data_IF_020794938357
#
_entry.id   IF_020794938357
#
_cell.length_a   1.000
_cell.length_b   1.000
_cell.length_c   1.000
_cell.angle_alpha   90.00
_cell.angle_beta   90.00
_cell.angle_gamma   90.00
#
_symmetry.space_group_name_H-M   'P 1'
#
loop_
_entity.id
_entity.type
_entity.pdbx_description
1 polymer ?
#
# COMPACT_ATOMS: atom_id res chain seq x y z
N UNK A 1 -7.80 19.69 20.80
CA UNK A 1 -8.05 19.00 21.71
C UNK A 1 -7.70 17.65 21.39
N UNK A 2 -7.10 16.53 22.47
CA UNK A 2 -7.22 15.03 21.92
C UNK A 2 -8.48 14.37 22.29
N UNK A 3 -8.67 13.50 21.99
CA UNK A 3 -9.82 12.69 21.73
C UNK A 3 -10.07 12.25 23.23
N UNK A 4 -9.30 11.89 24.05
CA UNK A 4 -9.25 11.41 25.42
C UNK A 4 -9.52 12.52 26.22
N UNK A 5 -9.40 13.46 25.78
CA UNK A 5 -9.19 14.90 26.74
C UNK A 5 -10.81 15.06 26.40
N UNK A 6 -11.03 14.78 24.94
CA UNK A 6 -12.70 15.52 24.84
C UNK A 6 -13.52 14.63 25.78
N UNK A 7 -13.31 13.45 25.47
CA UNK A 7 -14.36 12.47 26.18
C UNK A 7 -14.22 12.82 27.91
N UNK A 8 -13.34 13.45 28.41
CA UNK A 8 -13.24 13.70 29.71
C UNK A 8 -13.97 15.25 30.04
N UNK A 9 -13.82 16.22 29.02
CA UNK A 9 -14.66 17.30 29.25
C UNK A 9 -15.93 17.10 28.43
N UNK A 10 -16.37 16.33 27.98
CA UNK A 10 -17.97 16.09 27.60
C UNK A 10 -18.89 15.33 28.39
N UNK A 11 -17.94 14.03 28.88
CA UNK A 11 -18.77 13.01 29.60
C UNK A 11 -18.95 13.26 31.17
N UNK A 12 -20.00 13.28 31.50
CA UNK A 12 -20.29 13.63 33.16
C UNK A 12 -20.42 12.44 33.98
N UNK A 13 -20.89 12.30 35.13
CA UNK A 13 -20.66 11.02 35.83
C UNK A 13 -22.19 10.33 35.75
N UNK A 14 -23.16 11.52 35.69
CA UNK A 14 -24.38 11.50 35.57
C UNK A 14 -25.14 10.30 34.04
N UNK A 15 -24.62 11.26 33.00
CA UNK A 15 -24.21 10.20 31.46
C UNK A 15 -23.67 9.19 31.61
N UNK A 16 -22.22 8.60 32.27
CA UNK A 16 -21.70 7.24 32.73
C UNK A 16 -22.48 6.28 33.43
N UNK A 17 -23.44 6.94 34.16
CA UNK A 17 -24.73 6.12 35.32
C UNK A 17 -25.46 5.18 34.40
N UNK A 18 -26.06 6.58 33.87
CA UNK A 18 -27.26 6.08 32.22
C UNK A 18 -26.67 5.08 31.06
N UNK A 19 -25.29 5.41 30.67
CA UNK A 19 -24.28 4.64 29.66
C UNK A 19 -24.78 3.16 30.61
N UNK A 20 -23.86 3.18 31.62
CA UNK A 20 -23.38 1.53 32.18
C UNK A 20 -24.93 0.88 32.47
N UNK A 21 -26.17 1.43 32.84
CA UNK A 21 -27.69 0.81 32.65
C UNK A 21 -28.14 0.54 31.16
N UNK A 22 -27.88 1.09 30.39
CA UNK A 22 -27.88 1.18 28.87
C UNK A 22 -26.82 0.00 28.45
N UNK A 23 -26.07 -0.14 28.48
CA UNK A 23 -24.90 -0.87 27.53
C UNK A 23 -25.06 -2.11 28.70
N UNK A 24 -25.72 -2.76 30.03
CA UNK A 24 -25.00 -4.20 30.11
C UNK A 24 -23.45 -3.71 30.91
N UNK A 25 -23.06 -3.01 30.97
CA UNK A 25 -21.52 -2.94 30.82
C UNK A 25 -21.39 -1.83 32.36
N UNK A 26 -21.04 -1.97 33.41
CA UNK A 26 -20.54 -1.26 34.25
C UNK A 26 -19.59 -0.28 33.95
N UNK A 27 -19.55 0.78 34.00
CA UNK A 27 -18.30 1.61 33.72
C UNK A 27 -17.70 2.23 35.12
N UNK A 28 -16.96 2.04 35.54
CA UNK A 28 -16.52 2.45 37.05
C UNK A 28 -15.56 3.69 37.04
N UNK A 29 -15.53 4.37 35.94
CA UNK A 29 -15.40 5.58 36.42
C UNK A 29 -15.17 6.08 34.74
N UNK A 30 -15.14 7.15 34.69
CA UNK A 30 -14.79 8.17 33.15
C UNK A 30 -13.54 7.93 32.83
N UNK A 31 -12.72 7.94 33.65
CA UNK A 31 -11.47 7.68 33.06
C UNK A 31 -10.97 5.79 32.05
N UNK A 32 -11.95 5.00 32.88
CA UNK A 32 -12.39 3.94 31.93
C UNK A 32 -12.94 3.81 30.63
N UNK A 33 -14.10 4.91 30.83
CA UNK A 33 -14.79 4.65 29.73
C UNK A 33 -13.82 5.02 28.65
N UNK A 34 -13.23 6.88 28.99
CA UNK A 34 -11.91 6.59 27.80
C UNK A 34 -11.65 6.24 27.38
N UNK A 35 -11.07 5.20 27.84
CA UNK A 35 -9.65 4.31 27.44
C UNK A 35 -10.58 2.97 26.37
N UNK A 36 -11.83 2.91 26.90
CA UNK A 36 -12.54 2.07 26.04
C UNK A 36 -13.01 2.51 24.39
N UNK A 37 -13.80 4.20 25.00
CA UNK A 37 -13.94 4.91 23.98
C UNK A 37 -13.03 4.66 22.85
N UNK A 38 -11.54 5.16 23.45
CA UNK A 38 -10.77 5.54 22.69
C UNK A 38 -10.09 4.05 21.14
N UNK A 39 -10.38 2.70 22.40
CA UNK A 39 -10.15 1.62 21.86
C UNK A 39 -11.43 1.26 20.23
N UNK A 40 -12.21 1.78 21.00
CA UNK A 40 -13.24 1.37 19.70
C UNK A 40 -13.43 2.45 18.62
N UNK A 41 -13.02 3.66 18.92
CA UNK A 41 -12.55 4.66 17.86
C UNK A 41 -11.58 4.26 16.89
N UNK A 42 -10.54 3.66 17.66
CA UNK A 42 -9.35 3.28 16.98
C UNK A 42 -9.18 1.75 16.15
N UNK A 43 -10.04 1.32 16.21
CA UNK A 43 -10.44 -0.02 16.35
C UNK A 43 -11.17 -0.05 14.36
N UNK A 44 -10.61 -0.75 13.52
CA UNK A 44 -11.17 -0.38 11.95
C UNK A 44 -12.23 -1.25 12.27
N UNK A 45 -12.66 -2.51 12.89
CA UNK A 45 -13.74 -3.53 13.10
C UNK A 45 -15.03 -3.01 13.62
N UNK A 46 -14.72 -1.92 14.38
CA UNK A 46 -15.58 -1.28 15.17
C UNK A 46 -16.02 0.31 14.44
N UNK A 47 -15.43 0.73 13.61
CA UNK A 47 -15.62 2.17 12.87
C UNK A 47 -15.90 0.92 11.78
N UNK A 48 -15.86 -0.10 11.23
CA UNK A 48 -16.93 -0.19 10.02
C UNK A 48 -17.93 -0.82 10.46
N UNK A 49 -18.48 -1.25 11.68
CA UNK A 49 -19.64 -1.64 12.09
C UNK A 49 -20.41 -0.39 12.59
N UNK A 50 -20.11 0.39 12.61
CA UNK A 50 -20.49 1.81 13.17
C UNK A 50 -21.34 2.38 11.93
N UNK A 51 -19.97 2.43 10.45
CA UNK A 51 -21.10 2.92 9.24
C UNK A 51 -21.74 2.30 8.55
N UNK A 52 -21.87 0.77 8.62
CA UNK A 52 -23.04 0.19 8.00
C UNK A 52 -24.56 0.49 8.85
N UNK A 53 -23.84 1.37 10.05
CA UNK A 53 -25.47 1.25 10.58
C UNK A 53 -26.00 2.85 10.68
N UNK A 54 -25.03 3.99 10.21
CA UNK A 54 -25.38 4.70 10.16
C UNK A 54 -26.97 5.24 8.64
N UNK A 55 -27.90 6.10 9.53
CA UNK A 55 -28.94 6.26 8.44
C UNK A 55 -28.67 7.64 7.76
N UNK A 56 -29.52 7.69 6.56
CA UNK A 56 -28.93 8.70 5.37
C UNK A 56 -28.79 10.15 6.04
N UNK A 57 -29.56 10.43 7.28
CA UNK A 57 -29.26 11.38 8.12
C UNK A 57 -27.92 11.57 8.80
N UNK A 58 -27.77 11.06 9.36
CA UNK A 58 -26.51 10.48 9.56
C UNK A 58 -25.38 10.92 8.72
N UNK A 59 -25.69 9.90 7.75
CA UNK A 59 -24.55 10.26 7.02
C UNK A 59 -24.25 11.50 6.07
N UNK A 60 -25.53 12.50 5.88
CA UNK A 60 -25.78 13.70 5.43
C UNK A 60 -25.15 14.73 6.74
N UNK A 61 -24.85 14.90 7.59
CA UNK A 61 -24.45 15.17 8.78
C UNK A 61 -22.91 15.24 8.72
N UNK A 62 -21.95 13.63 7.98
CA UNK A 62 -21.27 13.67 8.25
C UNK A 62 -20.38 14.26 6.83
N UNK A 63 -20.80 14.41 5.97
CA UNK A 63 -20.81 15.00 5.09
C UNK A 63 -20.67 16.32 4.73
N UNK A 64 -21.78 17.24 5.42
CA UNK A 64 -21.98 18.40 6.58
C UNK A 64 -20.41 18.66 7.06
N UNK A 65 -20.22 17.82 7.83
CA UNK A 65 -19.07 18.53 8.67
C UNK A 65 -17.44 18.07 7.99
N UNK A 66 -17.17 17.35 7.34
CA UNK A 66 -16.19 17.03 6.50
C UNK A 66 -16.04 18.30 5.77
N UNK A 67 -16.89 19.58 5.30
CA UNK A 67 -16.71 20.25 4.23
C UNK A 67 -16.81 21.64 5.42
N UNK A 68 -16.53 21.92 6.51
CA UNK A 68 -16.73 22.32 7.74
C UNK A 68 -14.89 22.28 8.46
N UNK A 69 -14.52 23.19 9.37
CA UNK A 69 -13.68 23.09 10.06
C UNK A 69 -14.16 22.52 12.05
N UNK A 70 -13.24 21.96 12.20
CA UNK A 70 -13.15 21.72 14.25
C UNK A 70 -12.48 22.78 14.43
N UNK A 71 -13.12 23.08 15.57
CA UNK A 71 -12.60 24.25 16.56
C UNK A 71 -12.19 23.48 17.79
N UNK A 72 -10.91 23.85 18.19
CA UNK A 72 -10.30 23.13 19.18
C UNK A 72 -10.14 21.64 19.44
N UNK A 73 -10.42 20.83 17.75
CA UNK A 73 -10.28 19.58 17.63
C UNK A 73 -11.66 18.48 17.86
N UNK A 74 -12.81 19.30 17.80
CA UNK A 74 -14.18 18.95 17.91
C UNK A 74 -14.97 19.90 16.96
N UNK A 75 -16.07 19.34 16.53
CA UNK A 75 -17.06 20.25 15.43
C UNK A 75 -18.71 20.04 16.69
N UNK A 76 -19.09 21.60 16.89
CA UNK A 76 -20.19 21.80 17.42
C UNK A 76 -21.35 21.54 16.62
N UNK A 77 -22.39 20.82 16.94
CA UNK A 77 -23.94 20.46 16.16
C UNK A 77 -25.12 21.00 17.20
N UNK A 78 -26.08 21.56 15.85
CA UNK A 78 -27.15 21.63 16.78
C UNK A 78 -27.85 20.30 16.94
N UNK A 79 -29.02 19.98 17.89
CA UNK A 79 -29.42 18.89 18.06
C UNK A 79 -31.15 18.92 18.28
N UNK A 80 -31.85 18.87 17.37
CA UNK A 80 -33.61 18.63 17.85
C UNK A 80 -33.90 16.80 18.42
N UNK A 81 -34.73 16.78 19.29
CA UNK A 81 -35.57 15.93 20.15
C UNK A 81 -35.40 14.58 18.96
N UNK A 82 -35.42 14.55 17.73
CA UNK A 82 -34.94 13.22 17.31
C UNK A 82 -33.63 13.14 15.89
N UNK A 83 -32.81 14.07 16.40
CA UNK A 83 -31.53 13.92 15.84
C UNK A 83 -30.32 12.65 15.87
N UNK A 84 -29.82 12.29 14.77
CA UNK A 84 -28.94 11.09 14.80
C UNK A 84 -29.04 10.55 16.18
N UNK A 85 -29.94 9.22 15.98
CA UNK A 85 -30.06 8.60 17.20
C UNK A 85 -29.06 7.62 17.59
N UNK A 86 -28.17 7.12 16.65
CA UNK A 86 -27.64 5.99 16.57
C UNK A 86 -26.27 6.22 16.47
N UNK A 87 -25.61 7.37 16.13
CA UNK A 87 -24.59 8.45 16.73
C UNK A 87 -24.63 9.01 17.79
N UNK A 88 -25.68 9.17 18.55
CA UNK A 88 -25.65 9.71 20.26
C UNK A 88 -25.86 8.33 21.08
N UNK A 89 -26.59 7.54 20.30
CA UNK A 89 -26.39 6.06 21.50
C UNK A 89 -25.47 5.43 21.23
N UNK A 90 -24.13 5.17 20.50
CA UNK A 90 -23.00 5.59 20.61
C UNK A 90 -22.34 6.32 21.30
N UNK A 91 -22.15 7.30 21.35
CA UNK A 91 -21.61 8.55 22.15
C UNK A 91 -20.30 8.35 20.99
N UNK A 92 -21.08 8.75 19.83
CA UNK A 92 -19.74 9.45 18.85
C UNK A 92 -20.22 10.90 18.44
N UNK A 93 -21.05 11.64 18.70
CA UNK A 93 -21.94 12.72 18.88
C UNK A 93 -22.12 12.39 20.48
N UNK A 94 -21.72 13.36 21.43
CA UNK A 94 -22.14 13.42 22.89
C UNK A 94 -22.53 15.04 23.15
N UNK A 95 -23.52 14.63 23.31
CA UNK A 95 -24.68 15.91 23.76
C UNK A 95 -23.97 16.67 25.04
N UNK A 96 -24.04 18.04 24.88
CA UNK A 96 -23.57 18.62 26.23
C UNK A 96 -24.19 19.94 26.47
N UNK A 97 -25.50 20.33 25.68
CA UNK A 97 -26.40 21.69 26.46
C UNK A 97 -27.36 21.33 25.54
N UNK A 98 -28.53 22.04 26.26
CA UNK A 98 -30.32 22.17 25.95
C UNK A 98 -29.82 22.28 23.82
N UNK A 99 -29.97 21.06 23.13
CA UNK A 99 -30.11 21.16 21.87
C UNK A 99 -28.43 21.22 21.30
N UNK A 100 -27.61 21.07 21.85
CA UNK A 100 -25.93 21.04 21.48
C UNK A 100 -25.61 19.58 21.62
N UNK A 101 -24.65 19.07 20.64
CA UNK A 101 -23.77 18.24 20.73
C UNK A 101 -22.34 18.70 19.90
N UNK A 102 -21.31 17.28 20.64
CA UNK A 102 -19.72 17.51 20.02
C UNK A 102 -19.56 16.40 19.53
N UNK A 103 -19.02 16.46 18.48
CA UNK A 103 -17.91 15.06 17.99
C UNK A 103 -16.60 15.59 17.39
N UNK A 104 -15.74 14.52 18.21
CA UNK A 104 -14.49 14.92 18.14
C UNK A 104 -13.82 14.57 16.75
N UNK A 105 -12.98 15.36 15.69
CA UNK A 105 -12.43 15.35 14.71
C UNK A 105 -12.03 14.24 14.03
N UNK A 106 -11.11 13.27 15.03
CA UNK A 106 -10.40 12.41 14.82
C UNK A 106 -11.84 10.83 14.81
N UNK A 107 -12.82 11.53 15.42
CA UNK A 107 -13.86 10.15 15.19
C UNK A 107 -14.73 10.42 14.02
N UNK A 108 -14.74 11.77 13.67
CA UNK A 108 -15.35 11.74 12.12
C UNK A 108 -13.92 11.28 11.29
N UNK A 109 -12.62 11.73 11.28
CA UNK A 109 -11.99 11.14 10.36
C UNK A 109 -11.90 9.76 10.07
N UNK A 110 -12.17 9.20 11.25
CA UNK A 110 -11.85 7.69 11.12
C UNK A 110 -13.25 7.47 10.06
N UNK A 111 -14.28 7.70 10.38
CA UNK A 111 -15.94 7.43 9.86
C UNK A 111 -15.69 7.62 8.40
N UNK A 112 -14.99 8.88 8.16
CA UNK A 112 -14.90 9.26 6.53
C UNK A 112 -14.19 8.80 5.75
N UNK A 113 -12.76 8.12 6.74
CA UNK A 113 -11.93 6.89 6.19
C UNK A 113 -12.78 5.63 5.68
N UNK A 114 -12.85 5.11 6.56
CA UNK A 114 -13.85 3.70 6.00
C UNK A 114 -15.38 4.14 5.32
N UNK A 115 -15.84 5.74 5.40
CA UNK A 115 -17.20 5.63 4.00
C UNK A 115 -16.20 6.06 2.55
N UNK A 116 -15.25 6.85 3.03
CA UNK A 116 -14.35 6.45 1.44
C UNK A 116 -13.66 5.76 1.03
N UNK A 117 -13.42 4.42 1.99
CA UNK A 117 -12.58 2.89 1.79
C UNK A 117 -13.66 2.98 -0.10
N UNK A 118 -13.08 2.64 -1.29
CA UNK A 118 -14.01 2.45 -2.46
C UNK A 118 -14.42 1.13 -2.23
N UNK A 119 -15.52 0.35 -1.53
CA UNK A 119 -16.17 -0.74 -1.88
C UNK A 119 -16.38 -0.91 -3.26
N UNK A 120 -15.82 -0.33 -4.00
CA UNK A 120 -16.48 -0.86 -5.45
C UNK A 120 -16.48 -2.75 -5.81
N UNK A 121 -16.01 -3.21 -5.28
CA UNK A 121 -15.79 -4.42 -5.88
C UNK A 121 -17.23 -5.26 -4.97
N UNK A 122 -17.60 -4.93 -4.26
CA UNK A 122 -18.74 -5.06 -3.66
C UNK A 122 -20.34 -4.85 -4.01
N UNK A 123 -19.98 -3.19 -4.57
CA UNK A 123 -21.50 -2.66 -5.03
C UNK A 123 -22.12 -3.62 -5.72
N UNK A 124 -21.89 -4.57 -6.94
CA UNK A 124 -22.74 -5.56 -7.32
C UNK A 124 -23.45 -6.71 -6.16
N UNK A 125 -23.15 -6.90 -5.07
CA UNK A 125 -23.90 -7.35 -3.70
C UNK A 125 -24.95 -6.62 -3.08
N UNK A 126 -25.40 -5.22 -3.54
CA UNK A 126 -26.39 -4.32 -3.43
C UNK A 126 -27.15 -4.86 -4.51
N UNK A 127 -26.67 -4.66 -5.31
CA UNK A 127 -27.50 -5.17 -6.72
C UNK A 127 -27.90 -6.32 -6.81
N UNK A 128 -27.87 -7.25 -6.19
CA UNK A 128 -28.59 -8.73 -5.69
C UNK A 128 -29.87 -8.51 -5.40
N UNK A 129 -31.13 -9.55 -5.05
CA UNK A 129 -32.06 -9.44 -4.64
C UNK A 129 -31.62 -10.12 -3.04
N UNK A 130 -32.29 -9.42 -2.64
CA UNK A 130 -32.24 -9.94 -0.53
C UNK A 130 -32.11 -11.32 -0.69
N UNK A 131 -32.98 -12.85 -1.30
CA UNK A 131 -32.77 -13.83 -1.49
C UNK A 131 -31.62 -14.43 -2.00
N UNK A 132 -31.14 -13.75 -2.89
CA UNK A 132 -29.80 -13.88 -3.57
C UNK A 132 -28.49 -13.45 -2.38
N UNK A 133 -28.50 -12.67 -2.08
CA UNK A 133 -27.63 -11.95 -0.18
C UNK A 133 -27.66 -12.72 0.71
N UNK A 134 -28.77 -13.30 0.80
CA UNK A 134 -29.23 -14.22 2.05
C UNK A 134 -28.17 -15.67 1.38
N UNK A 135 -28.66 -15.91 0.29
CA UNK A 135 -28.13 -17.59 0.55
C UNK A 135 -26.67 -17.10 0.16
N UNK A 136 -26.12 -15.81 -0.28
CA UNK A 136 -24.79 -16.20 -0.21
C UNK A 136 -23.82 -15.82 1.03
N UNK A 137 -24.64 -15.20 1.83
CA UNK A 137 -24.20 -14.93 3.30
C UNK A 137 -24.24 -16.14 4.07
N UNK A 138 -24.74 -17.02 4.24
CA UNK A 138 -25.06 -18.24 4.51
C UNK A 138 -23.86 -18.99 3.84
N UNK A 139 -23.29 -19.50 3.01
CA UNK A 139 -22.36 -19.86 2.93
C UNK A 139 -21.09 -19.19 3.78
N UNK A 140 -21.02 -18.14 3.88
CA UNK A 140 -20.28 -17.52 4.80
C UNK A 140 -19.92 -18.11 6.06
N UNK A 141 -20.72 -18.06 6.42
CA UNK A 141 -21.57 -18.56 7.89
C UNK A 141 -20.97 -20.22 8.13
N UNK A 142 -20.83 -21.04 7.09
CA UNK A 142 -20.69 -22.61 7.01
C UNK A 142 -19.45 -22.95 7.40
N UNK A 143 -19.43 -24.12 8.06
CA UNK A 143 -17.75 -24.41 8.19
C UNK A 143 -16.97 -24.77 7.26
N UNK A 144 -15.90 -24.52 6.98
CA UNK A 144 -14.98 -24.97 5.52
C UNK A 144 -15.01 -26.27 5.11
N UNK A 145 -15.34 -27.17 6.31
CA UNK A 145 -16.08 -28.96 5.78
C UNK A 145 -17.11 -29.25 5.36
N UNK A 146 -17.92 -28.10 5.29
CA UNK A 146 -19.32 -27.73 4.94
C UNK A 146 -19.46 -27.74 3.13
N UNK A 147 -18.57 -26.54 3.26
CA UNK A 147 -18.58 -25.76 1.73
C UNK A 147 -17.71 -26.82 1.22
N UNK A 148 -17.21 -26.97 1.78
CA UNK A 148 -15.93 -28.29 0.87
C UNK A 148 -16.71 -29.86 0.39
N UNK A 149 -17.67 -30.33 1.13
CA UNK A 149 -18.46 -30.93 1.02
C UNK A 149 -19.87 -31.21 0.05
N UNK A 150 -20.10 -29.73 -0.20
CA UNK A 150 -20.59 -29.01 -1.06
C UNK A 150 -20.01 -29.42 -2.58
N UNK A 151 -18.72 -29.23 -2.59
CA UNK A 151 -18.39 -29.55 -4.29
C UNK A 151 -18.05 -30.78 -4.52
N UNK A 152 -18.08 -30.98 -5.73
CA UNK A 152 -17.57 -32.48 -6.32
C UNK A 152 -16.70 -32.97 -6.11
N UNK A 153 -16.66 -34.28 -6.27
CA UNK A 153 -15.22 -35.55 -5.73
C UNK A 153 -14.21 -34.79 -7.01
N UNK A 154 -15.04 -34.72 -8.36
CA UNK A 154 -13.66 -34.25 -9.48
C UNK A 154 -12.79 -32.77 -9.26
N UNK A 155 -13.78 -32.06 -8.62
CA UNK A 155 -12.95 -30.58 -7.86
C UNK A 155 -12.35 -31.03 -7.28
N UNK A 156 -12.60 -31.41 -5.83
CA UNK A 156 -11.89 -32.04 -4.45
C UNK A 156 -10.48 -32.94 -5.14
N UNK A 157 -10.32 -33.48 -6.42
CA UNK A 157 -9.02 -33.87 -6.52
C UNK A 157 -8.32 -33.33 -7.12
N UNK A 158 -8.65 -32.44 -8.48
CA UNK A 158 -8.27 -31.29 -8.87
C UNK A 158 -7.62 -30.01 -7.85
N UNK A 159 -8.42 -29.57 -6.81
CA UNK A 159 -7.55 -29.54 -5.74
C UNK A 159 -6.20 -30.34 -4.92
N UNK A 160 -6.53 -31.18 -4.62
CA UNK A 160 -5.60 -32.38 -4.01
C UNK A 160 -4.60 -32.20 -4.99
N UNK A 161 -4.59 -32.29 -6.50
CA UNK A 161 -3.24 -32.59 -6.99
C UNK A 161 -2.78 -31.49 -7.12
N UNK A 162 -3.39 -30.71 -7.58
CA UNK A 162 -2.72 -28.45 -7.09
C UNK A 162 -2.07 -28.51 -6.33
N UNK A 163 -2.29 -28.66 -4.97
CA UNK A 163 -1.60 -28.69 -3.69
C UNK A 163 -0.78 -30.17 -3.40
N UNK A 164 -0.28 -30.74 -4.68
CA UNK A 164 0.60 -31.58 -4.71
C UNK A 164 0.34 -33.12 -3.26
N UNK A 165 -0.77 -32.88 -2.70
CA UNK A 165 -1.16 -33.80 -1.94
C UNK A 165 -1.80 -35.25 -2.44
N UNK A 166 -1.60 -36.09 -2.04
CA UNK A 166 -1.85 -38.10 -2.19
C UNK A 166 -2.85 -37.77 -1.25
N UNK A 167 -3.70 -38.68 -1.55
CA UNK A 167 -4.83 -38.69 -0.12
C UNK A 167 -4.84 -40.13 0.04
N UNK A 168 -5.30 -40.53 1.06
CA UNK A 168 -5.09 -42.41 1.73
C UNK A 168 -6.46 -43.21 1.10
N UNK A 169 -7.61 -42.06 0.48
CA UNK A 169 -8.17 -43.25 -0.16
C UNK A 169 -8.86 -42.25 -0.85
N UNK A 170 -9.76 -43.42 -1.94
CA UNK A 170 -10.71 -42.31 -3.41
C UNK A 170 -12.32 -41.52 -2.39
N UNK A 171 -11.95 -41.96 -0.93
CA UNK A 171 -13.38 -41.68 -0.30
C UNK A 171 -13.92 -39.97 -0.12
N UNK A 172 -15.00 -39.47 -0.72
CA UNK A 172 -15.04 -37.93 -0.72
C UNK A 172 -14.43 -37.03 0.89
N UNK A 173 -14.99 -37.86 1.89
CA UNK A 173 -14.60 -37.47 3.29
C UNK A 173 -13.29 -37.21 3.41
N UNK A 174 -12.61 -38.35 2.58
CA UNK A 174 -10.70 -38.17 2.97
C UNK A 174 -10.22 -36.69 2.61
N UNK A 175 -10.85 -36.89 1.20
CA UNK A 175 -10.46 -35.50 0.11
C UNK A 175 -11.06 -34.26 1.33
N UNK A 176 -12.11 -34.22 1.75
CA UNK A 176 -12.50 -32.89 2.28
C UNK A 176 -11.86 -32.76 3.92
N UNK A 177 -11.39 -33.86 4.21
CA UNK A 177 -10.47 -33.51 5.92
C UNK A 177 -9.03 -33.13 5.38
N UNK A 178 -8.82 -34.05 4.73
CA UNK A 178 -7.10 -33.67 4.05
C UNK A 178 -6.99 -31.76 3.70
N UNK A 179 -8.05 -31.65 2.57
CA UNK A 179 -8.09 -30.15 2.21
C UNK A 179 -8.55 -28.85 3.25
N UNK A 180 -9.44 -29.53 3.89
CA UNK A 180 -9.90 -28.66 5.25
C UNK A 180 -8.42 -28.12 5.90
N UNK A 181 -7.47 -29.08 6.38
CA UNK A 181 -6.34 -28.83 7.07
C UNK A 181 -4.99 -28.62 6.30
N UNK A 182 -5.21 -28.70 4.49
CA UNK A 182 -4.18 -28.13 4.05
C UNK A 182 -4.68 -26.52 3.97
N UNK A 183 -5.83 -26.27 3.77
CA UNK A 183 -6.09 -24.62 3.42
C UNK A 183 -5.87 -24.34 4.80
N UNK A 184 -5.94 -24.75 5.75
CA UNK A 184 -6.29 -24.01 7.24
C UNK A 184 -4.42 -23.74 7.85
N UNK A 185 -3.61 -24.96 7.14
CA UNK A 185 -2.61 -24.65 7.54
C UNK A 185 -1.49 -23.17 7.36
N UNK A 186 -0.65 -23.04 7.71
CA UNK A 186 0.12 -21.25 7.31
C UNK A 186 1.02 -21.72 6.18
N UNK A 187 2.04 -22.74 6.59
CA UNK A 187 3.02 -23.20 5.54
C UNK A 187 2.31 -23.42 4.23
N UNK A 188 1.38 -24.07 4.45
CA UNK A 188 0.81 -24.45 2.72
C UNK A 188 0.17 -24.09 2.65
N UNK A 189 0.06 -22.64 3.30
CA UNK A 189 -0.71 -21.43 2.36
C UNK A 189 0.20 -20.40 2.14
N UNK A 190 1.61 -20.31 2.81
CA UNK A 190 2.21 -19.98 1.99
C UNK A 190 2.89 -20.29 0.86
N UNK A 191 2.93 -21.53 0.71
CA UNK A 191 3.35 -22.14 -0.64
C UNK A 191 2.77 -21.94 -1.61
N UNK A 192 1.63 -21.78 -1.26
CA UNK A 192 0.77 -21.86 -2.86
C UNK A 192 0.25 -19.98 -3.08
N UNK A 193 0.56 -18.79 -1.99
CA UNK A 193 0.72 -17.85 -2.15
C UNK A 193 2.07 -17.60 -3.24
N UNK A 194 3.17 -18.28 -2.79
CA UNK A 194 4.31 -18.65 -3.74
C UNK A 194 4.31 -18.36 -4.85
N UNK A 195 3.18 -19.62 -5.43
CA UNK A 195 2.94 -20.11 -6.68
C UNK A 195 2.07 -19.64 -7.57
N UNK A 196 1.09 -19.32 -6.87
CA UNK A 196 -0.04 -17.73 -7.79
C UNK A 196 1.05 -17.10 -8.28
N UNK A 197 0.25 -16.75 -9.87
CA UNK A 197 0.21 -15.15 -10.99
C UNK A 197 0.73 -14.19 -9.56
N UNK A 198 0.85 -13.22 -10.50
CA UNK A 198 0.71 -11.60 -9.78
C UNK A 198 -0.35 -11.00 -9.51
N UNK A 199 -1.22 -11.51 -11.06
CA UNK A 199 -3.12 -10.85 -10.54
C UNK A 199 -3.68 -11.71 -9.62
N UNK A 200 -3.62 -12.94 -9.83
CA UNK A 200 -4.40 -13.64 -8.72
C UNK A 200 -3.67 -13.62 -7.23
N UNK A 201 -2.54 -13.62 -7.15
CA UNK A 201 -1.99 -13.04 -5.74
C UNK A 201 -2.35 -11.90 -5.21
N UNK A 202 -2.65 -10.44 -5.85
CA UNK A 202 -3.11 -9.43 -5.87
C UNK A 202 -4.59 -9.74 -5.09
N UNK A 203 -5.15 -10.24 -6.10
CA UNK A 203 -6.94 -10.59 -5.78
C UNK A 203 -6.88 -11.35 -4.27
N UNK A 204 -6.72 -12.10 -4.12
CA UNK A 204 -6.78 -12.82 -3.16
C UNK A 204 -6.37 -12.46 -1.89
N UNK A 205 -4.53 -11.54 -2.25
CA UNK A 205 -4.51 -10.65 -0.84
C UNK A 205 -5.28 -9.29 -0.37
N UNK A 206 -5.63 -9.09 -1.86
CA UNK A 206 -6.62 -7.78 -1.38
C UNK A 206 -7.99 -8.41 -0.46
N UNK A 207 -8.45 -9.60 -1.15
CA UNK A 207 -9.83 -10.16 -0.33
C UNK A 207 -9.44 -10.43 0.81
N UNK A 208 -8.29 -11.13 1.68
CA UNK A 208 -7.83 -11.35 2.74
C UNK A 208 -7.49 -10.26 3.56
N UNK A 209 -7.14 -9.15 3.67
CA UNK A 209 -6.60 -7.85 3.78
C UNK A 209 -8.11 -7.41 4.56
N UNK A 210 -8.95 -7.51 3.70
CA UNK A 210 -9.95 -7.05 3.88
C UNK A 210 -11.50 -7.78 4.52
N UNK A 211 -11.19 -8.97 4.57
CA UNK A 211 -12.14 -9.93 5.03
C UNK A 211 -13.18 -10.25 4.09
N UNK A 212 -13.15 -9.96 3.02
CA UNK A 212 -13.81 -10.15 1.58
C UNK A 212 -14.31 -11.49 1.21
N UNK A 213 -15.40 -12.32 1.34
CA UNK A 213 -15.24 -13.75 1.36
C UNK A 213 -16.20 -13.62 -0.10
N UNK A 214 -16.44 -12.53 -0.82
CA UNK A 214 -17.80 -13.18 -2.21
C UNK A 214 -16.46 -13.00 -3.41
N UNK A 215 -16.83 -13.63 -4.72
CA UNK A 215 -16.63 -13.34 -5.75
C UNK A 215 -17.67 -13.29 -6.84
N UNK A 216 -17.90 -12.34 -7.53
CA UNK A 216 -18.64 -12.89 -8.73
C UNK A 216 -17.83 -13.08 -10.32
N UNK A 217 -18.41 -13.15 -11.43
CA UNK A 217 -17.64 -13.60 -12.70
C UNK A 217 -16.36 -14.89 -12.25
N UNK A 218 -16.82 -15.54 -12.03
CA UNK A 218 -16.02 -16.61 -11.36
C UNK A 218 -15.12 -17.23 -12.19
N UNK A 219 -15.22 -16.97 -13.49
CA UNK A 219 -14.70 -17.39 -14.34
C UNK A 219 -12.89 -16.66 -14.37
N UNK A 220 -12.97 -15.32 -13.85
CA UNK A 220 -11.29 -14.98 -13.85
C UNK A 220 -10.70 -15.22 -12.93
N UNK A 221 -11.58 -16.15 -12.06
CA UNK A 221 -10.37 -16.60 -11.06
C UNK A 221 -9.89 -18.16 -10.75
N UNK A 222 -10.02 -18.88 -11.90
CA UNK A 222 -9.76 -20.36 -12.49
C UNK A 222 -8.72 -20.68 -11.31
N UNK A 223 -7.34 -19.99 -11.32
CA UNK A 223 -6.12 -20.12 -10.49
C UNK A 223 -6.48 -20.24 -9.14
N UNK A 224 -7.18 -19.59 -8.29
CA UNK A 224 -7.64 -19.70 -6.95
C UNK A 224 -8.44 -20.75 -7.14
N UNK A 225 -9.50 -21.15 -7.72
CA UNK A 225 -10.52 -22.13 -7.24
C UNK A 225 -9.43 -23.61 -7.80
N UNK A 226 -8.52 -23.75 -8.35
CA UNK A 226 -7.81 -24.64 -9.03
C UNK A 226 -7.19 -25.34 -7.27
N UNK A 227 -6.70 -23.65 -6.62
CA UNK A 227 -6.20 -24.02 -5.39
C UNK A 227 -7.08 -24.25 -4.18
N UNK A 228 -8.90 -24.59 -4.47
CA UNK A 228 -9.48 -24.61 -3.31
C UNK A 228 -9.47 -23.15 -2.45
N UNK A 229 -8.81 -21.92 -3.25
CA UNK A 229 -9.17 -20.68 -1.97
C UNK A 229 -10.36 -19.80 -2.57
N UNK A 230 -10.96 -20.06 -3.46
CA UNK A 230 -12.46 -20.05 -4.17
C UNK A 230 -12.64 -20.84 -4.09
N UNK A 231 -13.67 -21.17 -3.80
CA UNK A 231 -15.14 -22.35 -3.95
C UNK A 231 -16.02 -22.00 -4.56
N UNK A 232 -17.08 -22.44 -6.18
CA UNK A 232 -17.72 -22.33 -7.02
C UNK A 232 -18.89 -22.23 -6.06
N UNK A 233 -19.86 -21.47 -6.41
CA UNK A 233 -21.00 -21.82 -6.01
C UNK A 233 -22.17 -21.23 -6.91
N UNK A 234 -23.30 -21.34 -6.98
CA UNK A 234 -24.30 -21.18 -8.02
C UNK A 234 -24.52 -19.99 -8.96
N UNK A 235 -24.18 -19.76 -10.24
CA UNK A 235 -24.34 -18.49 -10.42
C UNK A 235 -23.63 -17.34 -11.13
N UNK A 236 -22.66 -18.03 -11.03
CA UNK A 236 -21.52 -17.21 -11.67
C UNK A 236 -20.47 -16.40 -10.12
N UNK A 237 -21.00 -17.38 -9.01
CA UNK A 237 -20.81 -16.50 -8.01
C UNK A 237 -19.53 -17.58 -7.28
N UNK A 238 -18.78 -16.85 -6.63
CA UNK A 238 -17.69 -18.24 -5.71
C UNK A 238 -17.56 -17.24 -4.42
N UNK A 239 -16.85 -17.65 -3.17
CA UNK A 239 -16.69 -17.95 -1.87
C UNK A 239 -15.23 -18.22 -1.07
N UNK A 240 -14.25 -16.95 -1.01
CA UNK A 240 -13.43 -18.16 0.24
C UNK A 240 -13.32 -17.56 1.19
N UNK A 241 -13.84 -19.26 1.55
CA UNK A 241 -14.22 -19.57 3.31
C UNK A 241 -13.46 -18.79 4.11
N UNK A 242 -13.76 -17.80 5.34
CA UNK A 242 -13.69 -17.05 6.44
C UNK A 242 -12.13 -17.57 6.90
N UNK A 243 -12.28 -18.98 7.26
CA UNK A 243 -10.83 -19.32 7.77
C UNK A 243 -9.83 -19.25 7.10
N UNK A 244 -9.93 -19.76 5.40
CA UNK A 244 -8.52 -19.59 4.99
C UNK A 244 -8.26 -18.29 4.79
N UNK A 245 -9.30 -17.27 4.66
CA UNK A 245 -8.46 -15.78 4.44
C UNK A 245 -8.15 -15.11 6.17
N UNK A 246 -8.67 -15.92 7.14
CA UNK A 246 -7.65 -15.29 8.27
C UNK A 246 -6.39 -15.87 8.33
N UNK A 247 -6.15 -17.42 7.94
CA UNK A 247 -5.36 -18.22 7.38
C UNK A 247 -3.93 -17.50 6.41
N UNK A 248 -4.72 -17.05 5.41
CA UNK A 248 -3.78 -15.75 4.58
C UNK A 248 -3.36 -14.91 5.17
N UNK A 249 -3.95 -13.77 5.94
CA UNK A 249 -3.60 -12.93 6.30
C UNK A 249 -2.94 -13.32 7.50
N UNK A 250 -3.05 -14.35 8.11
CA UNK A 250 -2.08 -14.65 9.54
C UNK A 250 -0.77 -14.97 8.96
N UNK A 251 -0.69 -15.28 7.74
CA UNK A 251 0.75 -15.44 6.75
C UNK A 251 1.35 -14.07 6.78
N UNK A 252 3.08 -13.88 6.66
CA UNK A 252 3.75 -13.03 6.32
C UNK A 252 3.51 -12.24 4.86
N UNK A 253 2.47 -11.80 4.86
CA UNK A 253 2.06 -10.94 3.66
C UNK A 253 3.36 -10.12 2.82
N UNK A 254 3.98 -9.55 3.64
CA UNK A 254 4.91 -8.67 3.66
C UNK A 254 6.20 -9.71 2.55
N UNK A 255 6.46 -10.47 3.48
CA UNK A 255 7.68 -11.34 3.36
C UNK A 255 7.08 -12.20 2.09
N UNK A 256 5.98 -12.47 1.90
CA UNK A 256 5.36 -13.22 0.82
C UNK A 256 5.45 -12.58 -0.77
N UNK A 257 4.79 -11.37 -0.61
CA UNK A 257 5.57 -10.30 -1.43
C UNK A 257 6.79 -10.33 -1.77
N UNK A 258 7.51 -10.29 -0.99
CA UNK A 258 9.41 -9.52 -1.18
C UNK A 258 9.46 -10.94 -1.83
N UNK A 259 9.34 -12.35 -1.42
CA UNK A 259 10.04 -13.51 -1.79
C UNK A 259 9.41 -13.86 -2.88
N UNK A 260 8.09 -13.97 -2.96
CA UNK A 260 7.67 -13.83 -4.56
C UNK A 260 8.23 -13.13 -5.44
N UNK A 261 8.48 -11.69 -5.23
CA UNK A 261 9.39 -10.92 -6.25
C UNK A 261 10.39 -11.05 -6.51
N UNK A 262 11.41 -11.97 -5.28
CA UNK A 262 12.76 -12.69 -5.89
C UNK A 262 12.79 -13.70 -6.45
N UNK A 263 11.80 -14.40 -6.49
CA UNK A 263 11.08 -15.77 -7.12
C UNK A 263 10.93 -15.52 -8.46
N UNK A 264 10.01 -14.61 -8.88
CA UNK A 264 10.11 -13.94 -10.04
C UNK A 264 11.28 -13.13 -10.82
N UNK A 265 12.09 -12.94 -10.26
CA UNK A 265 13.41 -12.29 -10.38
C UNK A 265 14.32 -13.54 -11.00
N UNK A 266 13.95 -14.94 -9.87
CA UNK A 266 15.51 -15.68 -9.57
C UNK A 266 14.79 -16.52 -11.21
N UNK A 267 12.83 -16.89 -11.34
CA UNK A 267 12.84 -17.56 -12.80
C UNK A 267 13.35 -16.72 -14.00
N UNK A 268 12.87 -15.70 -13.95
CA UNK A 268 12.96 -14.38 -15.15
C UNK A 268 15.20 -14.62 -15.16
N UNK A 269 15.20 -14.66 -14.64
CA UNK A 269 17.59 -15.15 -14.28
C UNK A 269 17.48 -16.51 -14.87
N UNK A 270 16.85 -17.60 -14.61
CA UNK A 270 17.06 -18.93 -14.81
C UNK A 270 16.27 -19.27 -16.48
N UNK A 271 15.52 -18.43 -17.34
CA UNK A 271 15.15 -18.81 -18.08
C UNK A 271 16.43 -17.82 -19.32
N UNK A 272 17.20 -16.99 -18.35
CA UNK A 272 17.99 -15.99 -19.48
C UNK A 272 19.30 -16.86 -19.09
N UNK A 273 19.92 -17.71 -19.73
CA UNK A 273 21.24 -18.04 -19.60
C UNK A 273 22.24 -17.04 -19.40
N UNK A 274 22.13 -15.93 -20.21
CA UNK A 274 23.14 -14.48 -19.61
C UNK A 274 22.34 -13.47 -19.93
N UNK A 275 22.86 -12.64 -19.00
CA UNK A 275 21.96 -11.23 -18.93
C UNK A 275 22.99 -10.01 -19.13
N UNK A 276 23.21 -9.01 -19.54
CA UNK A 276 23.83 -7.84 -19.77
C UNK A 276 23.47 -6.22 -19.66
N UNK A 277 21.48 -6.73 -19.08
CA UNK A 277 20.70 -5.58 -18.75
C UNK A 277 20.10 -5.95 -18.07
N UNK A 278 19.38 -4.91 -17.11
CA UNK A 278 17.90 -4.90 -16.57
C UNK A 278 16.88 -4.00 -16.68
N UNK A 279 15.86 -4.73 -17.10
CA UNK A 279 14.60 -3.32 -16.73
C UNK A 279 14.82 -3.30 -14.67
N UNK A 280 14.35 -1.68 -14.50
CA UNK A 280 14.06 -1.36 -13.38
C UNK A 280 13.18 -0.03 -13.06
N UNK A 281 12.37 -0.09 -12.54
CA UNK A 281 11.05 1.01 -12.22
C UNK A 281 11.93 1.78 -10.53
N UNK A 282 11.95 3.04 -10.93
CA UNK A 282 12.72 4.13 -9.57
C UNK A 282 10.78 4.97 -9.80
N UNK A 283 10.35 4.83 -8.49
CA UNK A 283 9.00 5.14 -8.15
C UNK A 283 9.75 6.33 -7.30
N UNK A 284 9.06 7.53 -6.97
CA UNK A 284 8.83 8.56 -6.17
C UNK A 284 7.54 8.10 -5.06
N UNK A 285 8.11 7.87 -3.67
CA UNK A 285 7.36 7.36 -2.70
C UNK A 285 6.71 8.63 -2.04
N UNK A 286 4.97 8.38 -1.97
CA UNK A 286 4.22 9.45 -2.05
C UNK A 286 3.75 10.43 -2.62
N UNK A 287 3.43 11.31 -2.26
CA UNK A 287 2.56 12.39 -2.98
C UNK A 287 1.22 12.36 -3.84
N UNK A 288 0.71 13.24 -4.42
CA UNK A 288 -0.80 13.06 -4.71
C UNK A 288 -0.65 12.38 -6.30
N UNK A 289 0.44 12.90 -7.75
CA UNK A 289 0.71 12.08 -8.64
C UNK A 289 1.48 10.78 -8.62
N UNK A 290 1.09 10.19 -9.43
CA UNK A 290 2.14 9.37 -9.62
C UNK A 290 3.03 9.20 -10.19
N UNK A 291 4.59 9.10 -9.92
CA UNK A 291 5.75 9.25 -10.46
C UNK A 291 6.41 8.41 -10.70
N UNK A 292 6.95 8.20 -11.63
CA UNK A 292 8.31 6.98 -11.84
C UNK A 292 8.40 7.17 -13.10
N UNK A 293 9.79 6.49 -13.53
CA UNK A 293 10.87 6.18 -14.48
C UNK A 293 10.89 4.65 -14.90
N UNK A 294 10.59 4.27 -15.46
CA UNK A 294 11.12 2.69 -15.73
C UNK A 294 11.95 2.97 -16.91
N UNK A 295 13.40 1.93 -16.53
CA UNK A 295 14.22 2.29 -17.27
C UNK A 295 15.32 0.93 -17.09
N UNK A 296 15.81 0.93 -18.86
CA UNK A 296 16.90 -0.27 -19.10
C UNK A 296 18.19 0.48 -18.94
N UNK A 297 19.00 -0.40 -17.64
CA UNK A 297 20.17 -0.34 -17.33
C UNK A 297 20.99 -1.54 -17.55
N UNK A 298 22.66 -1.19 -17.83
CA UNK A 298 23.22 -2.44 -18.17
C UNK A 298 23.86 -2.87 -16.74
N UNK A 299 24.29 -3.99 -16.71
CA UNK A 299 24.77 -5.04 -15.99
C UNK A 299 25.93 -4.79 -15.04
N UNK A 300 26.77 -3.46 -15.42
CA UNK A 300 28.18 -3.72 -14.80
C UNK A 300 28.27 -1.86 -14.18
N UNK A 301 27.29 -1.25 -13.28
CA UNK A 301 26.76 -0.12 -12.64
C UNK A 301 27.21 -0.24 -11.37
N UNK A 302 28.05 0.97 -11.27
CA UNK A 302 27.81 0.89 -9.94
C UNK A 302 26.97 1.75 -8.95
N UNK A 303 26.82 1.83 -7.83
CA UNK A 303 25.81 2.62 -7.18
C UNK A 303 25.98 4.48 -7.57
N UNK A 304 27.25 4.67 -8.03
CA UNK A 304 27.29 6.07 -7.95
C UNK A 304 26.95 6.31 -9.65
N UNK A 305 27.06 5.66 -10.51
CA UNK A 305 27.01 5.19 -11.60
C UNK A 305 24.92 5.74 -11.81
N UNK A 306 24.58 4.93 -11.10
CA UNK A 306 22.87 4.33 -10.51
C UNK A 306 22.29 6.04 -9.86
N UNK A 307 23.21 6.31 -9.11
CA UNK A 307 22.97 8.13 -8.52
C UNK A 307 22.54 9.08 -9.69
N UNK A 308 23.74 8.96 -10.19
CA UNK A 308 23.82 9.75 -11.75
C UNK A 308 22.87 9.56 -12.67
N UNK A 309 22.36 8.24 -13.02
CA UNK A 309 20.91 7.75 -13.45
C UNK A 309 20.18 8.45 -13.12
N UNK A 310 19.48 8.59 -12.19
CA UNK A 310 18.37 8.56 -11.34
C UNK A 310 18.30 10.28 -11.23
N UNK A 311 19.73 10.99 -11.29
CA UNK A 311 19.17 12.58 -11.24
C UNK A 311 19.46 13.10 -12.50
N UNK A 312 19.75 12.39 -13.41
CA UNK A 312 19.58 12.36 -15.25
C UNK A 312 18.09 12.36 -15.45
N UNK A 313 17.35 11.22 -15.11
CA UNK A 313 16.37 10.85 -14.88
C UNK A 313 14.98 11.72 -14.50
N UNK A 314 15.51 12.25 -12.95
CA UNK A 314 14.02 13.42 -11.83
C UNK A 314 14.70 14.66 -13.25
N UNK A 315 15.65 14.71 -13.25
CA UNK A 315 16.34 16.68 -13.52
C UNK A 315 17.26 17.11 -12.57
N UNK A 316 17.68 16.35 -11.68
CA UNK A 316 18.24 17.21 -10.74
C UNK A 316 19.72 17.27 -10.72
N UNK A 317 20.40 18.14 -9.65
CA UNK A 317 21.81 18.92 -10.01
C UNK A 317 22.84 18.15 -9.52
N UNK A 318 22.76 17.01 -8.62
CA UNK A 318 23.45 16.37 -7.88
C UNK A 318 23.89 17.04 -6.58
N UNK A 319 23.15 18.43 -6.56
CA UNK A 319 23.80 19.24 -5.82
C UNK A 319 23.49 18.64 -4.14
N UNK A 320 22.66 17.64 -3.39
CA UNK A 320 22.62 16.99 -1.87
C UNK A 320 22.89 15.89 -1.87
N UNK A 321 23.33 15.35 -0.31
CA UNK A 321 23.63 14.00 -0.20
C UNK A 321 22.62 13.49 -0.65
N UNK A 322 23.27 11.96 -0.69
CA UNK A 322 22.35 11.22 -1.19
C UNK A 322 22.57 9.69 -0.78
N UNK A 323 21.88 8.62 -0.41
CA UNK A 323 22.20 7.14 0.11
C UNK A 323 21.09 6.15 -0.57
N UNK A 324 21.65 5.01 -0.71
CA UNK A 324 20.87 3.83 -0.99
C UNK A 324 20.79 3.24 0.26
N UNK A 325 19.49 2.56 0.52
CA UNK A 325 19.19 1.75 1.71
C UNK A 325 18.07 0.73 1.44
N UNK A 326 18.46 -0.59 2.23
CA UNK A 326 17.91 -1.66 2.46
C UNK A 326 17.77 -2.24 3.78
N UNK A 327 17.65 -2.93 4.13
CA UNK A 327 17.20 -3.45 5.68
C UNK A 327 18.55 -3.46 6.40
N UNK A 328 19.85 -4.52 5.48
CA UNK A 328 21.01 -4.66 6.22
C UNK A 328 22.25 -3.97 5.66
N UNK A 329 22.05 -2.84 4.52
CA UNK A 329 22.80 -1.88 4.04
C UNK A 329 22.61 -0.50 4.09
N UNK A 330 23.47 0.74 4.11
CA UNK A 330 23.39 1.85 3.54
C UNK A 330 24.63 1.98 2.65
N UNK A 331 24.17 2.43 1.66
CA UNK A 331 25.61 3.05 0.11
C UNK A 331 25.32 4.20 -0.03
N UNK A 332 26.29 5.00 0.83
CA UNK A 332 26.51 6.45 0.81
C UNK A 332 26.91 6.82 -0.56
N UNK A 333 26.33 7.88 -1.20
CA UNK A 333 27.14 8.90 -2.13
C UNK A 333 27.76 9.99 -1.50
N UNK A 334 28.97 10.32 -1.86
CA UNK A 334 29.97 10.95 -1.44
C UNK A 334 30.69 11.35 -0.30
N UNK A 335 30.27 10.25 0.68
CA UNK A 335 30.48 10.09 2.04
C UNK A 335 31.64 8.99 2.38
N UNK A 336 33.00 9.44 2.92
CA UNK A 336 33.75 8.34 3.03
C UNK A 336 33.33 8.20 4.86
N UNK A 337 32.20 9.06 5.80
CA UNK A 337 31.63 9.17 6.86
C UNK A 337 31.29 7.96 7.40
N UNK A 338 31.80 6.62 7.69
CA UNK A 338 31.66 5.56 8.46
C UNK A 338 30.99 5.54 9.95
N UNK A 339 31.36 6.44 10.57
CA UNK A 339 31.08 7.02 11.98
C UNK A 339 29.70 7.20 12.32
N UNK A 340 28.71 7.09 11.22
CA UNK A 340 27.02 7.85 11.53
C UNK A 340 26.66 6.44 12.47
N UNK A 341 25.48 6.40 13.08
CA UNK A 341 25.36 5.61 14.08
C UNK A 341 24.03 5.03 13.24
N UNK A 342 24.68 3.73 12.42
CA UNK A 342 23.96 2.78 12.50
C UNK A 342 24.42 1.46 12.83
N UNK A 343 24.58 1.64 14.38
CA UNK A 343 24.93 0.10 14.69
C UNK A 343 24.71 -0.73 14.29
N UNK A 344 23.61 -1.10 13.55
CA UNK A 344 22.87 -2.64 12.68
C UNK A 344 23.02 -2.86 11.70
N UNK A 345 23.39 -1.66 10.67
CA UNK A 345 23.34 -1.75 9.37
C UNK A 345 24.75 -1.27 8.51
N UNK A 346 25.54 -2.30 8.05
CA UNK A 346 26.81 -1.59 6.99
C UNK A 346 27.02 -1.38 6.23
N UNK A 347 27.89 -0.19 6.37
CA UNK A 347 27.98 1.30 5.44
C UNK A 347 28.82 0.56 4.36
N UNK A 348 28.36 0.64 3.13
CA UNK A 348 28.86 0.54 1.74
C UNK A 348 29.41 1.90 0.84
N UNK A 349 30.87 2.02 0.22
CA UNK A 349 30.94 3.01 -0.80
C UNK A 349 29.80 2.82 -2.29
N UNK A 350 29.34 4.03 -2.35
CA UNK A 350 28.23 3.83 -3.75
C UNK A 350 29.56 3.41 -4.82
N UNK A 351 30.85 4.03 -5.28
CA UNK A 351 31.88 3.69 -6.25
C UNK A 351 32.00 2.10 -6.22
N UNK A 352 32.20 1.56 -5.17
CA UNK A 352 32.88 0.09 -5.19
C UNK A 352 31.66 -0.99 -4.63
N UNK A 353 30.32 -0.25 -4.94
CA UNK A 353 29.14 -1.81 -4.79
C UNK A 353 28.83 -1.37 -6.01
N UNK A 354 28.43 -2.70 -6.29
CA UNK A 354 27.42 -2.94 -8.03
C UNK A 354 26.26 -3.03 -7.97
N UNK A 355 25.53 -2.83 -8.35
CA UNK A 355 24.05 -2.39 -8.75
C UNK A 355 23.45 -3.85 -9.01
N UNK A 356 24.27 -4.70 -9.86
CA UNK A 356 23.67 -5.87 -10.46
C UNK A 356 23.32 -6.79 -9.84
N UNK A 357 24.33 -6.91 -8.78
CA UNK A 357 24.61 -7.66 -7.56
C UNK A 357 24.19 -7.62 -6.73
N UNK A 358 23.28 -6.19 -5.96
CA UNK A 358 22.64 -5.73 -4.91
C UNK A 358 20.80 -5.91 -5.64
N UNK A 359 20.77 -5.51 -6.79
CA UNK A 359 19.40 -6.03 -7.26
C UNK A 359 19.13 -7.34 -7.68
N UNK A 360 19.91 -8.16 -7.65
CA UNK A 360 19.93 -9.60 -8.11
C UNK A 360 19.26 -10.50 -6.68
N UNK A 361 20.29 -9.87 -5.84
CA UNK A 361 20.05 -10.61 -4.41
C UNK A 361 19.03 -10.10 -3.79
N UNK A 362 18.97 -8.45 -3.66
CA UNK A 362 17.63 -7.80 -2.86
C UNK A 362 16.37 -7.57 -3.74
N UNK A 363 16.23 -7.52 -4.84
CA UNK A 363 15.60 -7.10 -5.68
C UNK A 363 14.79 -5.26 -5.78
N UNK A 364 14.70 -5.20 -4.47
CA UNK A 364 14.50 -3.17 -4.59
C UNK A 364 15.56 -2.93 -3.47
N UNK A 365 15.51 -1.58 -3.44
CA UNK A 365 16.53 -0.10 -2.99
C UNK A 365 15.74 0.85 -2.83
N UNK A 366 15.76 1.47 -1.73
CA UNK A 366 15.12 2.67 -1.45
C UNK A 366 16.65 3.55 -1.72
N UNK A 367 16.19 4.55 -2.55
CA UNK A 367 17.41 5.87 -2.60
C UNK A 367 16.58 7.33 -2.25
N UNK A 368 17.12 7.49 -1.43
CA UNK A 368 16.93 8.85 -0.62
C UNK A 368 17.83 9.86 -0.98
N UNK A 369 17.60 11.25 -1.41
CA UNK A 369 18.47 12.37 -1.92
C UNK A 369 17.64 13.52 -1.18
N UNK A 370 18.56 14.80 -0.68
CA UNK A 370 18.24 15.44 0.18
C UNK A 370 17.78 15.30 1.28
N UNK A 371 18.68 15.08 2.27
CA UNK A 371 18.32 14.86 3.92
C UNK A 371 17.27 15.83 4.72
N UNK A 372 17.32 16.85 4.23
CA UNK A 372 16.32 18.27 4.59
C UNK A 372 15.36 17.49 3.92
N UNK A 373 14.77 17.97 2.30
CA UNK A 373 13.46 17.57 1.25
C UNK A 373 13.32 15.92 1.83
N UNK A 374 14.18 15.11 1.97
CA UNK A 374 13.54 13.23 1.99
C UNK A 374 12.79 13.09 0.59
N UNK A 375 13.44 13.59 -0.30
CA UNK A 375 13.17 12.62 -1.78
C UNK A 375 13.14 11.36 -1.60
N UNK A 376 12.08 10.39 -1.21
CA UNK A 376 12.70 9.24 -1.24
C UNK A 376 12.06 8.40 -2.23
N UNK A 377 12.73 7.27 -2.67
CA UNK A 377 12.38 6.93 -4.26
C UNK A 377 12.71 5.08 -4.11
N UNK A 378 11.96 4.38 -4.51
CA UNK A 378 11.74 3.07 -4.36
C UNK A 378 12.49 2.47 -5.49
N UNK A 379 13.80 1.92 -5.56
CA UNK A 379 13.62 1.21 -6.76
C UNK A 379 13.89 0.03 -7.15
N UNK A 380 13.26 -0.54 -7.77
CA UNK A 380 12.82 -2.17 -8.25
C UNK A 380 13.51 -3.00 -9.39
N UNK A 381 13.98 -3.73 -9.10
CA UNK A 381 14.31 -4.80 -10.67
C UNK A 381 12.99 -5.26 -11.34
N UNK A 382 12.32 -5.34 -12.28
CA UNK A 382 11.32 -5.73 -13.04
C UNK A 382 11.69 -6.83 -13.95
N UNK A 383 12.81 -6.78 -14.39
CA UNK A 383 13.32 -7.84 -15.40
C UNK A 383 14.57 -7.80 -16.10
N UNK A 384 15.30 -8.97 -16.04
CA UNK A 384 16.92 -9.20 -16.56
C UNK A 384 16.20 -9.40 -18.39
N UNK A 385 17.66 -8.53 -19.19
CA UNK A 385 17.27 -8.30 -20.26
C UNK A 385 18.74 -8.87 -20.63
N UNK A 386 19.04 -10.08 -21.69
CA UNK A 386 19.78 -9.81 -22.81
C UNK A 386 19.61 -9.53 -24.04
N UNK A 387 20.71 -7.99 -24.72
CA UNK A 387 20.81 -7.96 -25.96
C UNK A 387 21.84 -8.27 -26.34
N UNK A 388 21.82 -8.72 -27.70
CA UNK A 388 23.45 -8.81 -28.46
C UNK A 388 23.93 -7.35 -28.53
N UNK A 389 23.47 -6.18 -28.89
CA UNK A 389 24.06 -5.10 -28.41
C UNK A 389 24.99 -4.31 -27.04
N UNK A 390 25.64 -3.01 -27.54
CA UNK A 390 25.82 -2.56 -25.83
C UNK A 390 24.76 -1.66 -25.32
N UNK A 391 24.10 -2.19 -24.40
CA UNK A 391 23.11 -1.73 -23.83
C UNK A 391 24.08 -0.46 -22.84
N UNK A 392 23.37 0.64 -22.88
CA UNK A 392 23.14 2.15 -21.99
C UNK A 392 21.75 2.25 -21.39
N UNK A 393 22.10 2.71 -20.33
CA UNK A 393 21.16 3.90 -19.41
C UNK A 393 20.05 4.03 -20.63
N UNK A 394 18.98 3.67 -20.35
CA UNK A 394 17.87 4.58 -21.35
C UNK A 394 16.30 4.44 -20.57
N UNK A 395 15.54 5.40 -20.32
CA UNK A 395 14.23 5.46 -20.12
C UNK A 395 13.51 4.76 -21.07
N UNK A 396 12.90 3.89 -20.68
CA UNK A 396 11.85 3.05 -21.49
C UNK A 396 10.04 3.54 -21.62
N UNK A 397 9.92 4.04 -20.08
CA UNK A 397 8.65 4.30 -20.03
C UNK A 397 8.54 5.52 -18.77
N UNK A 398 7.83 6.23 -18.86
CA UNK A 398 7.29 7.40 -17.17
C UNK A 398 6.02 7.29 -17.32
N UNK A 399 5.76 7.73 -15.65
CA UNK A 399 4.54 8.62 -15.13
C UNK A 399 4.34 9.96 -14.61
N UNK A 400 4.25 10.85 -14.46
CA UNK A 400 4.40 11.81 -14.05
C UNK A 400 5.43 12.79 -13.88
N UNK A 401 5.05 14.27 -13.52
CA UNK A 401 6.16 15.21 -13.45
C UNK A 401 7.23 15.11 -13.13
N UNK A 402 8.61 15.78 -12.88
CA UNK A 402 9.76 15.58 -12.42
C UNK A 402 9.64 16.27 -11.00
N UNK A 403 10.01 16.01 -9.99
CA UNK A 403 10.35 16.93 -8.55
C UNK A 403 10.99 17.84 -8.63
N UNK A 404 10.08 19.14 -8.43
CA UNK A 404 11.34 20.29 -8.06
C UNK A 404 12.15 20.20 -7.44
N UNK A 405 13.67 20.24 -7.71
CA UNK A 405 14.53 19.36 -6.55
C UNK A 405 14.49 20.35 -5.27
N UNK A 406 14.64 22.14 -5.61
CA UNK A 406 14.67 23.04 -4.77
C UNK A 406 13.13 23.05 -3.43
N UNK A 407 12.21 22.16 -3.83
CA UNK A 407 11.44 22.01 -3.26
C UNK A 407 11.41 21.67 -1.81
N UNK A 408 10.70 21.71 -0.63
CA UNK A 408 11.07 21.68 0.59
C UNK A 408 10.42 19.57 1.16
N UNK A 409 10.42 18.69 0.12
CA UNK A 409 10.08 17.95 0.04
C UNK A 409 8.58 17.85 -0.34
N UNK A 410 7.92 16.42 -0.48
CA UNK A 410 6.86 15.88 -1.83
C UNK A 410 5.45 16.80 -1.31
N UNK A 411 5.10 17.46 0.16
CA UNK A 411 3.46 18.27 0.28
C UNK A 411 4.20 19.12 -0.82
N UNK A 412 5.26 19.86 -0.47
CA UNK A 412 5.50 21.68 -1.12
C UNK A 412 5.48 21.34 -2.67
N UNK A 413 6.17 20.14 -3.16
CA UNK A 413 6.02 19.96 -4.57
C UNK A 413 4.81 19.57 -5.26
N UNK A 414 3.54 18.71 -4.38
CA UNK A 414 2.19 18.75 -4.52
C UNK A 414 1.43 20.23 -4.83
N UNK A 415 2.10 21.20 -3.89
CA UNK A 415 1.42 22.49 -3.94
C UNK A 415 1.57 23.38 -5.10
N UNK A 416 3.03 23.49 -5.40
CA UNK A 416 3.42 23.94 -6.64
C UNK A 416 3.02 22.99 -7.97
N UNK A 417 3.10 21.93 -7.87
CA UNK A 417 3.02 21.29 -9.37
C UNK A 417 1.43 21.61 -9.61
N UNK A 418 0.52 21.63 -8.74
CA UNK A 418 -0.95 22.37 -8.49
C UNK A 418 -1.39 23.65 -8.91
N UNK A 419 0.13 24.51 -8.54
CA UNK A 419 -0.31 26.02 -9.44
C UNK A 419 0.11 25.87 -10.71
N UNK A 420 1.14 25.39 -11.19
CA UNK A 420 1.69 24.88 -12.48
C UNK A 420 1.12 24.16 -13.49
N UNK A 421 -0.06 23.32 -13.13
CA UNK A 421 -1.31 23.27 -14.11
C UNK A 421 -2.59 24.11 -14.33
N UNK A 422 -2.54 25.22 -13.36
CA UNK A 422 -3.59 26.25 -13.74
C UNK A 422 -2.68 28.01 -14.00
N UNK A 423 -2.48 27.96 -15.05
CA UNK A 423 -1.87 29.34 -16.03
C UNK A 423 -2.59 30.59 -15.47
N UNK A 424 -3.74 30.36 -15.14
CA UNK A 424 -4.52 31.56 -14.50
C UNK A 424 -4.10 31.80 -13.61
N UNK A 425 -3.46 31.02 -12.23
CA UNK A 425 -3.62 31.36 -10.86
C UNK A 425 -2.26 32.37 -10.66
N UNK A 426 -3.02 33.34 -9.71
CA UNK A 426 -2.06 34.47 -9.50
C UNK A 426 -0.47 34.09 -9.31
N UNK A 427 -0.02 33.30 -8.51
CA UNK A 427 1.04 32.40 -8.51
C UNK A 427 1.53 31.95 -9.44
N UNK A 428 1.08 31.74 -10.50
CA UNK A 428 1.83 31.02 -11.47
C UNK A 428 2.93 31.43 -11.91
N UNK A 429 3.60 32.47 -12.59
CA UNK A 429 4.88 32.96 -12.78
C UNK A 429 5.83 33.29 -11.79
N UNK A 430 5.75 33.48 -10.53
CA UNK A 430 6.47 33.35 -9.71
C UNK A 430 6.69 31.91 -9.56
N UNK A 431 5.81 30.51 -9.16
CA UNK A 431 6.20 29.68 -8.96
C UNK A 431 6.90 28.62 -10.18
N UNK A 432 6.61 29.38 -11.60
CA UNK A 432 7.24 28.77 -12.91
C UNK A 432 8.48 29.58 -12.95
N UNK A 433 9.35 30.97 -12.72
CA UNK A 433 10.39 30.95 -12.09
C UNK A 433 11.50 30.15 -11.02
N UNK A 434 10.74 29.99 -10.15
CA UNK A 434 11.34 29.07 -8.83
C UNK A 434 11.38 27.85 -9.27
N UNK A 435 10.40 27.36 -10.06
CA UNK A 435 10.70 26.07 -11.08
C UNK A 435 11.34 25.68 -12.01
N UNK A 436 12.08 26.92 -12.87
CA UNK A 436 12.93 27.03 -13.84
C UNK A 436 14.89 27.33 -13.13
N UNK A 437 14.39 28.21 -11.63
CA UNK A 437 15.49 27.77 -11.27
C UNK A 437 16.34 26.84 -10.95
N UNK A 438 15.63 25.57 -10.52
CA UNK A 438 15.69 24.20 -10.29
C UNK A 438 15.54 23.12 -11.14
N UNK A 439 16.07 23.50 -12.67
CA UNK A 439 15.89 22.93 -13.95
C UNK A 439 14.57 21.91 -14.23
N UNK A 440 13.53 22.54 -13.89
CA UNK A 440 12.47 21.64 -13.71
C UNK A 440 11.84 22.21 -15.39
N UNK A 441 11.20 21.09 -16.17
CA UNK A 441 10.96 20.74 -17.67
C UNK A 441 9.34 20.56 -16.88
N UNK A 442 8.01 21.44 -17.68
CA UNK A 442 6.87 21.59 -17.64
C UNK A 442 6.58 19.93 -18.59
N UNK A 443 7.55 19.71 -19.43
CA UNK A 443 7.17 18.49 -20.27
C UNK A 443 8.75 17.21 -20.43
N UNK A 444 8.49 16.49 -19.78
CA UNK A 444 9.04 15.53 -19.76
C UNK A 444 10.72 15.01 -21.13
N UNK A 445 11.66 15.42 -20.93
CA UNK A 445 12.21 15.32 -21.75
C UNK A 445 13.18 14.52 -22.11
N UNK A 446 12.68 13.09 -22.27
CA UNK A 446 12.81 11.35 -22.71
C UNK A 446 13.80 11.71 -23.30
N UNK A 447 13.66 11.91 -24.58
CA UNK A 447 15.08 11.87 -26.04
C UNK A 447 16.18 12.21 -25.30
N UNK A 448 15.95 13.66 -25.09
CA UNK A 448 17.19 14.38 -24.48
C UNK A 448 17.71 13.69 -23.07
N UNK A 449 17.03 13.19 -22.30
CA UNK A 449 17.56 12.26 -21.26
C UNK A 449 18.10 11.50 -21.72
N UNK A 450 17.97 10.73 -22.30
CA UNK A 450 18.34 9.36 -23.50
C UNK A 450 19.73 9.40 -24.59
N UNK A 451 19.41 10.70 -24.93
CA UNK A 451 20.58 11.15 -25.53
C UNK A 451 21.77 11.33 -24.18
N UNK A 452 21.54 11.67 -23.51
CA UNK A 452 22.53 12.70 -21.94
C UNK A 452 23.51 11.41 -21.56
N UNK A 453 22.31 10.42 -21.03
CA UNK A 453 22.81 9.50 -20.32
C UNK A 453 23.74 8.50 -21.64
N UNK A 454 23.38 8.22 -22.73
CA UNK A 454 23.83 7.35 -24.17
C UNK A 454 25.34 7.56 -24.20
N UNK A 455 25.80 9.96 -24.02
CA UNK A 455 26.84 10.23 -24.10
C UNK A 455 27.29 10.15 -23.02
N UNK A 456 27.38 9.90 -21.62
CA UNK A 456 28.07 9.86 -20.38
C UNK A 456 28.20 7.89 -20.52
N UNK A 457 27.40 7.50 -20.59
CA UNK A 457 27.00 5.62 -20.52
C UNK A 457 28.59 5.52 -21.46
N UNK A 458 28.70 5.91 -22.79
CA UNK A 458 29.25 5.18 -24.06
C UNK A 458 31.23 5.31 -23.30
N UNK A 459 31.80 5.95 -22.59
CA UNK A 459 32.63 5.67 -22.12
C UNK A 459 33.37 4.92 -21.27
N UNK A 460 34.57 4.15 -22.18
CA UNK A 460 35.18 2.89 -21.46
C UNK A 460 35.67 2.55 -19.96
N UNK A 461 35.51 4.00 -19.12
CA UNK A 461 35.98 3.34 -17.36
C UNK A 461 34.34 4.00 -17.44
N UNK A 462 34.19 2.84 -16.03
CA UNK A 462 33.19 3.07 -14.63
C UNK A 462 32.98 4.73 -14.02
N UNK A 463 32.13 5.39 -14.11
CA UNK A 463 32.54 6.76 -13.14
C UNK A 463 32.25 6.37 -11.52
N UNK A 464 33.23 7.29 -11.17
CA UNK A 464 32.74 6.77 -9.69
C UNK A 464 33.00 8.56 -9.34
N UNK A 465 32.95 8.99 -8.00
CA UNK A 465 33.04 10.17 -7.11
C UNK A 465 34.17 10.39 -6.85
N UNK A 466 35.37 9.65 -7.33
CA UNK A 466 36.67 10.20 -7.63
C UNK A 466 37.05 10.71 -8.84
N UNK A 467 36.35 10.49 -9.81
CA UNK A 467 36.59 10.98 -11.61
C UNK A 467 35.74 10.83 -12.09
N UNK A 468 34.31 11.69 -11.67
CA UNK A 468 33.47 12.52 -12.35
C UNK A 468 33.96 13.91 -12.36
N UNK A 469 34.27 14.27 -13.44
CA UNK A 469 35.14 15.66 -13.72
C UNK A 469 33.92 17.29 -13.56
N UNK A 470 32.63 16.44 -12.91
CA UNK A 470 31.66 17.56 -12.74
C UNK A 470 30.79 16.96 -11.10
N UNK A 471 31.97 16.71 -10.64
CA UNK A 471 31.28 16.44 -8.74
C UNK A 471 30.49 17.86 -8.41
N UNK A 472 29.42 17.80 -8.59
CA UNK A 472 28.41 19.06 -7.90
C UNK A 472 28.69 18.53 -6.52
N UNK A 473 29.70 18.98 -5.89
CA UNK A 473 29.87 18.65 -4.04
C UNK A 473 28.70 19.54 -3.29
N UNK A 474 27.55 19.27 -2.85
CA UNK A 474 26.98 20.16 -1.61
C UNK A 474 28.12 20.99 -1.14
N UNK A 475 28.04 22.10 -0.75
CA UNK A 475 28.91 23.10 -0.35
C UNK A 475 29.64 22.07 0.66
N UNK A 476 30.87 22.53 1.44
CA UNK A 476 31.57 21.86 2.56
C UNK A 476 31.35 23.05 3.78
#
# INVERSE_FOLDING_TARGET
>A
MGIQEFYRQFITEDVLQELSKTRKRAYQSIDEFVVYRYREITNPYHVSWVVEQLSPKELKLIDTLKSSKAKNGYYTIELTEEDYPFLIEQYLIVPFNDGEGAVHEETLRSLIEELNKNDKDLVWLEDLSPLKKTILMSYSEMHLKELLMGITITHLKEISKALSHSPASLQKEVYVNDLKKLLTDKEKIREILLSLSDEAFQVIRKHAENDYPFYNNIKEYQELISYGLVIVMENDYGISHPEVLKTIRSTNLKQVKSQRYKNNILRNKENQSSYNAYRIRVSLVGGSDIIFREMIIPARLNFYEMHLIIQIAFGWSKKFYAEFLNDNYVIRVYSEDKTGETKKKQVLLSSYTQVDAFLSEFGTVSYVYNYKANWHHKVELVEFISKDEAVYPEIVDYGGPSPIEMAEGIEEFDRLHLILKDKDNPKYKETAEFARMSNYKIRYPKSAINRQLKRIFSRQHALTEFNDEEPNLADK
#
